data_IF_461836982787
#
_entry.id   IF_461836982787
#
_cell.length_a   1.000
_cell.length_b   1.000
_cell.length_c   1.000
_cell.angle_alpha   90.00
_cell.angle_beta   90.00
_cell.angle_gamma   90.00
#
_symmetry.space_group_name_H-M   'P 1'
#
loop_
_entity.id
_entity.type
_entity.pdbx_description
1 polymer ?
#
# COMPACT_ATOMS: atom_id res chain seq x y z
N UNK A 1 -82.24 -25.93 -36.61
CA UNK A 1 -82.45 -25.37 -35.26
C UNK A 1 -80.98 -27.09 -34.71
N UNK A 2 -79.85 -26.49 -34.24
CA UNK A 2 -79.29 -27.64 -32.98
C UNK A 2 -78.06 -26.63 -33.01
N UNK A 3 -77.88 -26.48 -31.99
CA UNK A 3 -76.68 -25.84 -31.12
C UNK A 3 -75.17 -25.86 -31.00
N UNK A 4 -74.03 -25.14 -31.22
CA UNK A 4 -73.09 -24.84 -30.53
C UNK A 4 -72.21 -25.79 -29.87
N UNK A 5 -70.94 -26.11 -29.80
CA UNK A 5 -69.75 -24.68 -29.35
C UNK A 5 -68.84 -25.01 -30.26
N UNK A 6 -67.78 -24.02 -30.70
CA UNK A 6 -66.31 -23.27 -30.85
C UNK A 6 -65.51 -23.90 -29.35
N UNK A 7 -64.75 -24.32 -30.31
CA UNK A 7 -63.35 -24.40 -29.47
C UNK A 7 -62.28 -23.57 -29.58
N UNK A 8 -61.50 -22.71 -29.11
CA UNK A 8 -60.55 -21.82 -29.29
C UNK A 8 -59.51 -22.62 -28.24
N UNK A 9 -58.38 -23.03 -29.34
CA UNK A 9 -57.49 -23.07 -29.17
C UNK A 9 -56.06 -22.37 -29.07
N UNK A 10 -55.90 -21.49 -27.73
CA UNK A 10 -54.58 -20.83 -27.95
C UNK A 10 -53.60 -21.32 -27.39
N UNK A 11 -52.49 -20.71 -28.50
CA UNK A 11 -51.43 -21.34 -28.76
C UNK A 11 -50.49 -20.42 -27.90
N UNK A 12 -50.12 -20.91 -26.58
CA UNK A 12 -48.76 -20.02 -25.95
C UNK A 12 -47.46 -20.26 -26.21
N UNK A 13 -47.03 -19.73 -26.76
CA UNK A 13 -45.25 -19.36 -27.68
C UNK A 13 -44.62 -19.33 -26.21
N UNK A 14 -43.44 -20.15 -25.38
CA UNK A 14 -43.00 -20.00 -24.32
C UNK A 14 -41.79 -18.61 -24.90
N UNK A 15 -41.69 -17.71 -24.64
CA UNK A 15 -40.45 -17.00 -24.64
C UNK A 15 -39.45 -17.55 -23.84
N UNK A 16 -38.13 -18.35 -24.16
CA UNK A 16 -37.10 -18.61 -23.46
C UNK A 16 -36.29 -17.78 -23.65
N UNK A 17 -35.36 -16.87 -22.17
CA UNK A 17 -34.81 -16.19 -22.36
C UNK A 17 -33.55 -17.06 -21.76
N UNK A 18 -32.66 -16.94 -22.94
CA UNK A 18 -31.13 -17.31 -22.59
C UNK A 18 -30.83 -16.77 -21.49
N UNK A 19 -30.34 -17.12 -20.32
CA UNK A 19 -29.33 -16.49 -19.53
C UNK A 19 -28.08 -16.92 -19.46
N UNK A 20 -26.89 -16.20 -20.10
CA UNK A 20 -25.81 -16.49 -20.12
C UNK A 20 -25.03 -15.76 -18.58
N UNK A 21 -24.69 -17.18 -18.29
CA UNK A 21 -23.75 -17.06 -17.13
C UNK A 21 -22.06 -16.34 -17.56
N UNK A 22 -21.83 -15.55 -16.85
CA UNK A 22 -20.57 -15.10 -17.12
C UNK A 22 -19.73 -15.79 -15.79
N UNK A 23 -18.60 -16.54 -15.95
CA UNK A 23 -17.91 -17.18 -14.48
C UNK A 23 -17.53 -15.91 -14.33
N UNK A 24 -17.36 -16.47 -12.74
CA UNK A 24 -16.93 -15.38 -11.64
C UNK A 24 -15.49 -14.86 -11.78
N UNK A 25 -14.85 -13.93 -12.32
CA UNK A 25 -13.94 -13.20 -11.74
C UNK A 25 -13.11 -14.11 -11.00
N UNK A 26 -11.63 -13.84 -10.84
CA UNK A 26 -10.63 -14.39 -10.10
C UNK A 26 -10.72 -13.41 -8.74
N UNK A 27 -10.88 -13.91 -7.77
CA UNK A 27 -11.06 -12.82 -6.43
C UNK A 27 -9.72 -12.25 -6.81
N UNK A 28 -9.57 -10.50 -6.51
CA UNK A 28 -8.94 -9.52 -6.16
C UNK A 28 -8.15 -9.77 -5.18
N UNK A 29 -7.70 -10.93 -4.84
CA UNK A 29 -6.43 -11.55 -3.13
C UNK A 29 -5.26 -10.61 -3.41
N UNK A 30 -4.80 -10.42 -4.38
CA UNK A 30 -3.27 -10.33 -4.73
C UNK A 30 -2.90 -8.53 -4.55
N UNK A 31 -4.15 -7.85 -4.87
CA UNK A 31 -3.73 -6.30 -5.52
C UNK A 31 -4.14 -5.44 -4.35
N UNK A 32 -3.36 -5.69 -3.11
CA UNK A 32 -3.26 -4.40 -2.06
C UNK A 32 -2.14 -4.27 -1.66
N UNK A 33 -0.84 -5.80 -1.79
CA UNK A 33 0.49 -5.49 -1.07
C UNK A 33 1.55 -5.26 -2.55
N UNK A 34 0.65 -4.77 -3.60
CA UNK A 34 1.07 -4.62 -4.77
C UNK A 34 1.35 -3.16 -5.00
N UNK A 35 -0.08 -2.50 -4.36
CA UNK A 35 -0.75 -0.94 -4.70
C UNK A 35 0.25 -0.23 -3.84
N UNK A 36 0.58 -0.68 -2.92
CA UNK A 36 1.59 0.43 -1.67
C UNK A 36 2.85 0.89 -2.59
N UNK A 37 3.42 -0.21 -3.03
CA UNK A 37 4.55 -0.26 -4.26
C UNK A 37 5.16 1.15 -5.12
N UNK A 38 3.49 1.56 -5.33
CA UNK A 38 4.01 2.63 -6.43
C UNK A 38 2.87 3.90 -6.11
N UNK A 39 2.94 4.27 -4.98
CA UNK A 39 2.31 4.91 -3.76
C UNK A 39 3.46 6.22 -3.71
N UNK A 40 3.51 6.95 -4.47
CA UNK A 40 4.44 8.26 -4.21
C UNK A 40 3.51 9.12 -3.09
N UNK A 41 3.93 8.99 -1.85
CA UNK A 41 3.62 9.67 -0.78
C UNK A 41 4.41 10.91 -0.54
N UNK A 42 3.72 11.94 0.22
CA UNK A 42 4.06 13.02 0.49
C UNK A 42 4.58 13.21 2.55
N UNK A 43 5.23 13.68 2.49
CA UNK A 43 5.98 13.91 4.02
C UNK A 43 6.42 14.31 4.45
N UNK A 44 7.55 14.84 5.81
CA UNK A 44 8.13 15.22 6.85
C UNK A 44 9.26 14.18 6.88
N UNK A 45 10.41 14.12 6.33
CA UNK A 45 11.49 13.59 7.05
C UNK A 45 12.37 14.39 7.70
N UNK A 46 12.27 14.13 9.04
CA UNK A 46 13.63 14.84 10.15
C UNK A 46 14.91 13.50 10.30
N UNK A 47 16.45 13.92 10.47
CA UNK A 47 17.33 13.21 11.13
C UNK A 47 17.64 13.32 12.64
N UNK A 48 17.41 12.29 12.78
CA UNK A 48 17.85 12.12 14.94
C UNK A 48 18.29 10.96 14.77
N UNK A 49 19.12 10.68 16.41
CA UNK A 49 19.47 9.18 16.42
C UNK A 49 18.79 8.68 17.62
N UNK A 50 17.79 8.05 17.01
CA UNK A 50 16.70 7.38 17.58
C UNK A 50 16.95 5.91 17.80
N UNK A 51 18.39 5.34 18.22
CA UNK A 51 18.82 3.89 18.11
C UNK A 51 17.48 3.28 18.97
N UNK A 52 17.39 3.67 20.24
CA UNK A 52 15.81 3.05 21.13
C UNK A 52 14.97 2.49 20.27
N UNK A 53 14.89 3.03 19.07
CA UNK A 53 13.25 2.56 17.99
C UNK A 53 13.53 2.11 17.34
N UNK A 54 14.49 1.09 17.00
CA UNK A 54 14.90 0.19 16.38
C UNK A 54 14.45 -0.99 16.27
N UNK A 55 13.08 -1.56 15.81
CA UNK A 55 12.23 -2.57 16.35
C UNK A 55 12.08 -3.97 15.31
N UNK A 56 12.62 -4.21 13.94
CA UNK A 56 13.03 -4.70 12.97
C UNK A 56 14.01 -6.09 13.38
N UNK A 57 14.68 -5.34 14.83
CA UNK A 57 16.01 -6.64 15.00
C UNK A 57 17.03 -5.63 14.59
N UNK A 58 18.29 -5.82 14.82
CA UNK A 58 19.79 -6.02 14.41
C UNK A 58 20.09 -4.01 15.00
N UNK A 59 21.58 -4.15 15.31
CA UNK A 59 21.60 -2.78 15.60
C UNK A 59 22.56 -2.00 14.55
N UNK A 60 22.05 -0.87 13.98
CA UNK A 60 22.24 -0.20 12.57
C UNK A 60 23.54 0.36 13.14
N UNK A 61 24.66 0.72 12.43
CA UNK A 61 26.05 1.87 12.75
C UNK A 61 25.56 3.03 12.56
N UNK A 62 26.56 3.61 12.73
CA UNK A 62 26.70 5.38 12.20
C UNK A 62 26.63 5.27 10.62
N UNK A 63 26.75 4.22 9.68
CA UNK A 63 27.26 4.14 8.32
C UNK A 63 25.93 4.22 7.58
N UNK A 64 24.85 2.95 8.31
CA UNK A 64 23.86 2.42 8.56
C UNK A 64 22.20 3.58 7.68
N UNK A 65 22.28 4.19 6.76
CA UNK A 65 20.63 4.38 6.22
C UNK A 65 19.40 4.03 7.02
N UNK A 66 18.91 4.35 7.62
CA UNK A 66 17.90 3.50 8.12
C UNK A 66 17.03 4.76 8.44
N UNK A 67 15.50 4.12 8.04
CA UNK A 67 14.67 4.76 8.31
C UNK A 67 13.70 3.83 9.56
N UNK A 68 12.81 5.09 10.60
CA UNK A 68 11.91 4.66 11.72
C UNK A 68 10.62 5.62 10.48
N UNK A 69 9.84 4.46 10.61
CA UNK A 69 8.18 4.96 10.22
C UNK A 69 7.41 5.80 11.30
N UNK A 70 6.33 6.06 10.96
CA UNK A 70 5.31 6.31 12.15
C UNK A 70 4.50 5.18 12.64
N UNK A 71 3.50 4.86 13.56
CA UNK A 71 3.57 3.52 13.55
C UNK A 71 2.30 2.86 12.63
N UNK A 72 1.64 3.44 12.15
CA UNK A 72 0.55 3.39 11.31
C UNK A 72 0.99 2.15 9.83
N UNK A 73 2.17 3.49 9.27
CA UNK A 73 2.51 2.78 8.13
C UNK A 73 3.54 1.36 8.44
N UNK A 74 4.24 1.29 9.69
CA UNK A 74 5.28 0.23 10.17
C UNK A 74 4.41 -0.39 10.13
N UNK A 75 2.89 -0.93 10.42
CA UNK A 75 2.17 -2.22 10.52
C UNK A 75 2.30 -3.70 10.86
N UNK A 76 3.17 -2.97 12.73
CA UNK A 76 3.19 -4.40 12.97
C UNK A 76 4.87 -5.24 12.83
N UNK A 77 5.72 -4.69 11.93
CA UNK A 77 6.86 -4.72 11.48
C UNK A 77 6.46 -5.49 10.16
N UNK A 78 5.38 -5.56 9.10
CA UNK A 78 5.64 -6.08 8.14
C UNK A 78 6.62 -5.64 7.14
N UNK A 79 6.84 -4.38 7.03
CA UNK A 79 7.55 -3.19 6.29
C UNK A 79 9.01 -3.37 6.69
N UNK A 80 9.42 -4.35 7.97
CA UNK A 80 10.94 -4.36 8.41
C UNK A 80 11.52 -5.09 6.87
N UNK A 81 12.99 -4.09 7.18
CA UNK A 81 14.09 -4.37 6.46
C UNK A 81 13.73 -4.05 4.23
N UNK A 82 12.16 -3.52 4.58
CA UNK A 82 11.97 -2.69 3.17
C UNK A 82 12.90 -1.67 3.39
N UNK A 83 13.37 -1.25 1.57
CA UNK A 83 13.94 0.34 1.27
C UNK A 83 13.04 1.02 1.02
N UNK A 84 13.32 2.37 1.36
CA UNK A 84 12.40 3.52 0.92
C UNK A 84 13.43 4.33 0.40
N UNK A 85 12.73 4.46 -0.85
CA UNK A 85 13.23 6.04 -1.69
C UNK A 85 12.62 7.40 -1.13
N UNK A 86 13.13 8.22 -0.69
CA UNK A 86 13.21 9.75 -0.20
C UNK A 86 13.67 10.76 -1.22
N UNK A 87 13.36 11.49 -2.16
CA UNK A 87 13.32 12.81 -2.77
C UNK A 87 12.72 13.66 -1.85
N UNK A 88 13.45 14.65 -1.66
CA UNK A 88 13.65 16.10 -1.34
C UNK A 88 13.28 16.68 -2.37
N UNK A 89 11.78 17.93 -2.09
CA UNK A 89 11.08 18.16 -2.95
C UNK A 89 11.96 19.78 -2.93
N UNK A 90 12.42 20.23 -2.21
CA UNK A 90 13.34 21.77 -2.80
C UNK A 90 14.32 21.98 -3.46
N UNK A 91 15.27 20.41 -3.21
CA UNK A 91 16.25 20.35 -4.52
C UNK A 91 16.18 19.25 -5.32
N UNK A 92 15.56 18.41 -5.27
CA UNK A 92 15.10 17.16 -6.14
C UNK A 92 16.63 16.00 -5.75
N UNK A 93 17.41 16.28 -4.61
CA UNK A 93 18.48 15.34 -3.49
C UNK A 93 17.55 14.16 -3.26
N UNK A 94 18.05 12.90 -4.06
CA UNK A 94 17.19 11.73 -3.43
C UNK A 94 18.54 10.83 -2.18
N UNK A 95 17.60 9.94 -1.89
CA UNK A 95 18.69 8.88 -0.68
C UNK A 95 17.63 7.70 -0.18
N UNK A 96 18.07 6.41 -0.14
CA UNK A 96 17.97 5.39 0.09
C UNK A 96 17.87 5.21 1.43
N UNK A 97 16.44 4.50 2.46
CA UNK A 97 16.96 4.09 3.88
C UNK A 97 16.46 3.06 3.76
N UNK A 98 16.74 2.17 4.49
CA UNK A 98 16.13 0.89 5.08
C UNK A 98 15.44 0.89 6.42
N UNK A 99 13.90 0.17 6.25
CA UNK A 99 13.11 0.75 7.51
C UNK A 99 13.97 -0.67 8.33
N UNK A 100 13.92 0.44 9.83
CA UNK A 100 14.65 -0.54 10.67
C UNK A 100 13.69 -0.29 12.10
N UNK A 101 12.67 0.51 12.32
CA UNK A 101 11.59 0.59 13.27
C UNK A 101 10.55 1.44 13.12
N UNK A 102 9.83 1.22 14.12
CA UNK A 102 8.48 3.11 14.32
C UNK A 102 9.57 3.88 15.24
N UNK A 103 8.74 5.00 15.05
CA UNK A 103 9.02 6.38 15.84
C UNK A 103 7.82 6.90 16.25
N UNK A 104 8.01 6.72 17.83
CA UNK A 104 7.09 6.53 18.88
C UNK A 104 6.25 8.18 18.39
N UNK A 105 7.60 9.23 18.41
CA UNK A 105 7.19 10.84 18.49
C UNK A 105 6.60 11.05 17.01
N UNK A 106 6.73 10.38 16.08
CA UNK A 106 6.21 10.35 14.23
C UNK A 106 4.78 10.50 14.64
N UNK A 107 4.15 11.78 14.07
CA UNK A 107 2.60 11.76 14.18
C UNK A 107 1.99 11.47 13.14
N UNK A 108 0.79 10.69 12.99
CA UNK A 108 -0.21 10.39 12.05
C UNK A 108 -0.01 10.76 10.61
N UNK A 109 0.87 12.04 10.50
CA UNK A 109 1.05 12.79 9.05
C UNK A 109 2.01 12.23 8.39
N UNK A 110 2.44 11.16 7.41
CA UNK A 110 3.80 10.71 7.18
C UNK A 110 4.91 11.31 7.64
N UNK A 111 5.39 10.77 8.56
CA UNK A 111 6.61 11.54 9.28
C UNK A 111 7.78 10.72 9.22
N UNK A 112 8.62 10.84 8.94
CA UNK A 112 9.92 9.97 8.84
C UNK A 112 11.41 10.14 9.46
N UNK A 113 11.83 9.19 10.61
CA UNK A 113 13.30 9.57 10.49
C UNK A 113 14.28 8.96 10.62
N UNK A 114 15.52 9.74 10.04
CA UNK A 114 16.90 9.29 9.39
C UNK A 114 17.75 9.64 9.60
N UNK A 115 18.29 8.93 11.24
CA UNK A 115 19.73 8.75 11.66
C UNK A 115 20.12 10.88 11.63
N UNK A 116 21.47 10.90 12.41
CA UNK A 116 21.81 11.62 13.20
C UNK A 116 21.97 13.29 13.53
N UNK A 117 20.96 13.87 12.66
CA UNK A 117 21.33 15.36 12.48
C UNK A 117 19.65 15.85 12.75
N UNK A 118 19.29 16.50 13.97
CA UNK A 118 17.89 17.55 13.45
C UNK A 118 17.61 18.78 12.26
N UNK A 119 17.40 18.43 10.77
CA UNK A 119 16.81 18.83 9.73
C UNK A 119 15.86 18.13 9.28
N UNK A 120 14.42 19.06 9.36
CA UNK A 120 13.17 18.67 8.17
C UNK A 120 13.16 19.49 7.33
N UNK A 121 12.93 17.86 6.20
CA UNK A 121 12.74 18.78 4.78
C UNK A 121 11.28 17.87 4.37
N UNK A 122 10.52 18.53 3.84
CA UNK A 122 9.60 18.18 2.92
C UNK A 122 10.03 17.49 1.78
N UNK A 123 9.48 15.83 1.84
CA UNK A 123 10.03 14.54 1.19
C UNK A 123 8.74 14.07 0.13
N UNK A 124 8.83 13.09 -1.11
CA UNK A 124 8.15 12.73 -1.76
C UNK A 124 8.95 10.92 -1.53
N UNK A 125 8.26 10.01 -1.18
CA UNK A 125 8.55 8.87 -0.83
C UNK A 125 7.96 7.33 -0.94
N UNK A 126 8.37 6.83 -1.44
CA UNK A 126 7.83 5.20 -1.76
C UNK A 126 8.43 4.30 -1.12
N UNK A 127 7.97 3.21 -0.67
CA UNK A 127 8.83 1.37 -0.86
C UNK A 127 9.45 1.63 -2.08
N UNK A 128 10.56 0.31 -1.89
CA UNK A 128 10.85 -0.08 -2.80
C UNK A 128 10.73 -2.07 -2.99
N UNK A 129 11.02 -2.05 -3.89
CA UNK A 129 10.30 -3.80 -4.03
C UNK A 129 11.01 -4.49 -2.98
N UNK A 130 10.22 -5.93 -2.40
CA UNK A 130 10.95 -6.32 -1.64
C UNK A 130 12.13 -7.11 -1.80
N UNK A 131 12.93 -7.56 -1.24
CA UNK A 131 14.31 -7.99 -1.70
C UNK A 131 15.30 -6.84 -2.28
N UNK A 132 14.86 -5.69 -2.63
CA UNK A 132 15.93 -4.66 -3.56
C UNK A 132 16.58 -4.09 -2.33
N UNK A 133 17.98 -3.95 -2.88
CA UNK A 133 18.99 -3.44 -2.17
C UNK A 133 19.53 -2.25 -2.94
N UNK A 134 20.57 -0.79 -2.69
CA UNK A 134 20.77 -0.02 -3.30
C UNK A 134 21.91 -0.54 -4.10
#
# INVERSE_FOLDING_TARGET
>A
MKFTPTIILTALTILSASVTALPPAPEALVERDSLEKRVTHQGLAFLTDLRSEITCGGHPTSDDHVVLLPKFLYNGGKVCDRWVHLTQRDTGKSSYGKVRGYCNSCSASNEYNLGPYHIIYGVDWNFKEEGWSP
#
